data_IF_272266120615
#
_entry.id   IF_272266120615
#
_cell.length_a   1.000
_cell.length_b   1.000
_cell.length_c   1.000
_cell.angle_alpha   90.00
_cell.angle_beta   90.00
_cell.angle_gamma   90.00
#
_symmetry.space_group_name_H-M   'P 1'
#
loop_
_entity.id
_entity.type
_entity.pdbx_description
1 polymer ?
#
# COMPACT_ATOMS: atom_id res chain seq x y z
N UNK A 1 9.14 -17.55 -29.75
CA UNK A 1 8.46 -18.36 -28.03
C UNK A 1 7.65 -16.63 -27.99
N UNK A 2 6.27 -17.17 -28.60
CA UNK A 2 5.67 -16.06 -27.44
C UNK A 2 4.60 -16.51 -25.79
N UNK A 3 4.49 -15.67 -25.76
CA UNK A 3 3.20 -15.69 -24.30
C UNK A 3 3.89 -15.20 -23.08
N UNK A 4 3.24 -14.31 -22.11
CA UNK A 4 3.54 -13.63 -21.01
C UNK A 4 4.47 -12.58 -20.25
N UNK A 5 5.25 -11.81 -20.34
CA UNK A 5 4.46 -10.62 -20.13
C UNK A 5 3.23 -10.55 -19.21
N UNK A 6 3.30 -11.67 -17.78
CA UNK A 6 2.96 -11.65 -16.87
C UNK A 6 3.56 -10.44 -16.14
N UNK A 7 2.50 -9.11 -15.92
CA UNK A 7 2.57 -7.96 -14.86
C UNK A 7 3.26 -8.96 -13.69
N UNK A 8 4.80 -9.08 -13.49
CA UNK A 8 5.19 -9.61 -11.96
C UNK A 8 4.37 -9.13 -11.13
N UNK A 9 3.78 -9.39 -10.22
CA UNK A 9 3.06 -9.02 -9.03
C UNK A 9 4.51 -8.25 -8.68
N UNK A 10 4.18 -6.99 -8.06
CA UNK A 10 5.47 -6.23 -7.56
C UNK A 10 5.79 -7.39 -5.94
N UNK A 11 7.09 -7.89 -6.37
CA UNK A 11 8.02 -8.35 -5.14
C UNK A 11 7.64 -7.61 -3.65
N UNK A 12 7.42 -8.61 -2.77
CA UNK A 12 7.15 -8.01 -1.22
C UNK A 12 7.52 -7.04 -1.09
N UNK A 13 8.99 -7.12 -1.12
CA UNK A 13 10.09 -6.01 -0.96
C UNK A 13 10.13 -5.07 -1.84
N UNK A 14 9.36 -4.86 -3.32
CA UNK A 14 9.32 -3.58 -3.96
C UNK A 14 8.03 -2.89 -3.52
N UNK A 15 6.67 -3.56 -2.78
CA UNK A 15 5.77 -3.38 -2.64
C UNK A 15 5.87 -2.56 -1.46
N UNK A 16 7.06 -3.23 -0.34
CA UNK A 16 7.13 -2.73 0.69
C UNK A 16 7.85 -1.58 1.00
N UNK A 17 8.89 -1.10 -0.34
CA UNK A 17 9.71 0.16 -0.49
C UNK A 17 9.09 1.19 -0.93
N UNK A 18 7.97 0.54 -1.40
CA UNK A 18 7.30 2.18 -2.39
C UNK A 18 6.03 2.34 -1.14
N UNK A 19 5.80 1.20 -0.18
CA UNK A 19 4.89 1.66 0.90
C UNK A 19 5.20 2.65 1.47
N UNK A 20 7.00 2.39 2.19
CA UNK A 20 7.39 3.10 2.83
C UNK A 20 8.04 4.24 2.44
N UNK A 21 8.16 4.49 0.94
CA UNK A 21 8.14 6.39 0.24
C UNK A 21 6.51 6.78 0.68
N UNK A 22 5.47 5.89 0.29
CA UNK A 22 4.67 6.49 0.67
C UNK A 22 4.41 7.14 1.84
N UNK A 23 4.66 6.77 2.55
CA UNK A 23 4.35 6.85 4.35
C UNK A 23 5.11 8.03 4.61
N UNK A 24 6.50 8.15 3.96
CA UNK A 24 7.42 9.29 4.49
C UNK A 24 7.09 11.16 3.89
N UNK A 25 6.54 10.19 2.33
CA UNK A 25 5.99 11.47 1.85
C UNK A 25 4.44 11.99 2.31
N UNK A 26 3.57 10.84 2.71
CA UNK A 26 2.20 11.49 4.13
C UNK A 26 3.19 12.17 5.83
N UNK A 27 4.60 11.96 5.53
CA UNK A 27 4.86 12.91 6.91
C UNK A 27 4.65 11.76 8.20
N UNK A 28 5.11 10.80 7.90
CA UNK A 28 5.18 9.56 9.00
C UNK A 28 6.61 8.80 8.54
N UNK A 29 7.17 8.78 9.63
CA UNK A 29 8.93 8.32 10.01
C UNK A 29 8.53 6.81 10.48
N UNK A 30 8.91 6.30 9.15
CA UNK A 30 8.62 4.75 9.08
C UNK A 30 9.74 4.29 9.82
N UNK A 31 10.90 4.63 10.12
CA UNK A 31 11.68 3.92 11.42
C UNK A 31 11.34 4.23 12.36
N UNK A 32 10.61 4.86 12.95
CA UNK A 32 9.90 4.91 14.20
C UNK A 32 8.19 5.21 14.83
N UNK A 33 7.70 5.08 13.48
CA UNK A 33 6.19 4.74 13.82
C UNK A 33 5.82 3.64 13.22
N UNK A 34 6.80 2.59 12.61
CA UNK A 34 5.99 1.67 12.01
C UNK A 34 7.44 0.86 11.93
N UNK A 35 8.13 0.45 12.92
CA UNK A 35 9.47 -0.29 12.78
C UNK A 35 9.69 -1.30 12.46
N UNK A 36 8.59 -2.39 12.48
CA UNK A 36 8.41 -3.76 11.82
C UNK A 36 7.66 -3.97 10.60
N UNK A 37 8.10 -2.55 9.99
CA UNK A 37 7.41 -2.72 8.70
C UNK A 37 8.56 -3.68 7.80
N UNK A 38 7.72 -4.89 6.94
CA UNK A 38 8.85 -5.59 6.11
C UNK A 38 8.35 -6.61 5.40
N UNK A 39 8.51 -7.29 4.17
CA UNK A 39 8.39 -8.02 3.36
C UNK A 39 8.09 -9.20 3.66
N UNK A 40 7.21 -9.80 3.46
CA UNK A 40 7.34 -11.61 3.63
C UNK A 40 6.48 -12.15 2.85
N UNK A 41 6.37 -13.70 2.80
CA UNK A 41 6.10 -14.50 2.11
C UNK A 41 4.97 -15.22 2.88
N UNK A 42 3.40 -15.25 2.56
CA UNK A 42 2.70 -16.13 3.36
C UNK A 42 2.76 -17.66 3.49
N UNK A 43 1.89 -18.33 3.88
CA UNK A 43 1.73 -19.69 4.20
C UNK A 43 1.51 -20.57 2.72
N UNK A 44 0.54 -19.23 2.18
CA UNK A 44 -0.31 -19.96 0.51
C UNK A 44 0.74 -19.08 -0.67
N UNK A 45 1.98 -18.73 -0.40
CA UNK A 45 2.88 -18.21 -1.21
C UNK A 45 3.15 -17.02 -1.75
N UNK A 46 1.45 -16.52 -1.19
CA UNK A 46 1.65 -15.19 -1.45
C UNK A 46 2.51 -13.63 -1.07
N UNK A 47 3.15 -13.31 -1.66
CA UNK A 47 3.97 -12.15 -1.22
C UNK A 47 2.96 -11.22 -0.40
N UNK A 48 3.65 -10.55 0.67
CA UNK A 48 3.00 -9.97 1.70
C UNK A 48 3.64 -8.64 2.37
N UNK A 49 2.96 -7.41 3.15
CA UNK A 49 3.44 -6.60 3.39
C UNK A 49 3.02 -6.56 4.95
N UNK A 50 4.18 -6.54 5.80
CA UNK A 50 3.60 -6.74 7.76
C UNK A 50 3.88 -5.01 7.70
N UNK A 51 3.17 -4.57 8.48
CA UNK A 51 3.37 -3.25 9.04
C UNK A 51 3.61 -3.12 10.53
N UNK A 52 3.11 -4.67 11.37
CA UNK A 52 3.30 -4.68 12.55
C UNK A 52 2.42 -3.48 13.32
N UNK A 53 2.91 -3.96 14.51
CA UNK A 53 1.72 -2.79 15.86
C UNK A 53 1.62 -1.36 15.44
N UNK A 54 0.20 -0.74 14.76
CA UNK A 54 0.32 0.36 14.19
C UNK A 54 -0.04 0.80 16.09
N UNK A 55 0.29 1.94 16.18
CA UNK A 55 -0.22 3.06 17.96
C UNK A 55 -1.12 3.60 17.30
N UNK A 56 -2.62 3.96 18.37
CA UNK A 56 -3.77 4.49 17.83
C UNK A 56 -3.50 5.78 17.37
N UNK A 57 -2.49 6.87 17.81
CA UNK A 57 -2.17 8.15 17.19
C UNK A 57 -1.96 7.90 15.73
N UNK A 58 -0.93 7.26 15.12
CA UNK A 58 -0.56 6.70 13.99
C UNK A 58 -1.57 6.12 13.02
N UNK A 59 -2.82 5.37 13.76
CA UNK A 59 -3.63 4.73 13.29
C UNK A 59 -4.68 5.82 12.62
N UNK A 60 -5.19 6.56 13.63
CA UNK A 60 -5.72 8.00 12.82
C UNK A 60 -5.22 9.37 12.41
N UNK A 61 -4.15 9.01 12.19
CA UNK A 61 -3.45 9.75 10.96
C UNK A 61 -3.65 8.99 9.44
N UNK A 62 -3.08 7.99 9.43
CA UNK A 62 -3.23 6.90 8.52
C UNK A 62 -4.54 6.56 8.05
N UNK A 63 -5.63 6.86 8.77
CA UNK A 63 -6.68 6.62 8.46
C UNK A 63 -7.30 7.87 7.51
N UNK A 64 -7.21 9.21 8.03
CA UNK A 64 -7.25 10.46 8.04
C UNK A 64 -6.84 10.59 6.66
N UNK A 65 -5.44 9.81 5.53
CA UNK A 65 -5.09 10.04 4.74
C UNK A 65 -6.01 9.24 3.97
N UNK A 66 -5.83 8.02 4.52
CA UNK A 66 -6.74 7.12 3.05
C UNK A 66 -8.35 7.50 2.82
N UNK A 67 -8.78 8.24 3.98
CA UNK A 67 -9.69 8.84 3.68
C UNK A 67 -9.70 10.02 2.74
N UNK A 68 -8.57 10.93 2.55
CA UNK A 68 -8.74 11.91 1.83
C UNK A 68 -8.27 11.55 0.24
N UNK A 69 -7.46 10.62 0.62
CA UNK A 69 -7.17 9.76 -1.45
C UNK A 69 -8.31 9.31 -2.05
N UNK A 70 -8.99 8.81 -1.15
CA UNK A 70 -10.01 8.08 -1.38
C UNK A 70 -11.19 8.88 -1.84
N UNK A 71 -11.33 10.41 -1.55
CA UNK A 71 -12.17 11.58 -2.01
C UNK A 71 -11.57 12.25 -3.60
N UNK A 72 -10.43 11.93 -3.56
CA UNK A 72 -9.94 12.58 -5.11
C UNK A 72 -9.99 11.50 -6.16
N UNK A 73 -9.85 10.11 -5.61
CA UNK A 73 -10.57 9.05 -6.97
C UNK A 73 -12.02 9.66 -7.45
N UNK A 74 -11.77 10.32 -8.50
CA UNK A 74 -12.91 10.68 -8.99
C UNK A 74 -14.06 9.18 -9.46
N UNK A 75 -14.59 8.99 -9.10
CA UNK A 75 -15.52 7.98 -9.44
C UNK A 75 -15.89 8.24 -10.91
N UNK A 76 -15.46 7.54 -12.08
CA UNK A 76 -15.52 7.47 -13.38
C UNK A 76 -17.07 7.16 -14.04
N UNK A 77 -17.98 8.29 -14.02
CA UNK A 77 -19.39 8.60 -15.07
C UNK A 77 -19.28 7.55 -15.52
N UNK A 78 -20.17 6.44 -14.97
CA UNK A 78 -20.30 5.52 -16.47
C UNK A 78 -21.32 6.16 -17.29
N UNK A 79 -20.89 6.68 -18.06
CA UNK A 79 -21.83 6.97 -19.29
C UNK A 79 -22.60 5.88 -19.72
N UNK A 80 -24.06 6.07 -18.96
CA UNK A 80 -25.09 5.10 -19.31
C UNK A 80 -25.53 5.83 -21.21
N UNK A 81 -24.76 4.94 -21.95
CA UNK A 81 -25.23 5.38 -23.57
C UNK A 81 -26.00 4.73 -24.00
N UNK A 82 -27.17 4.93 -23.30
CA UNK A 82 -28.89 5.38 -24.18
C UNK A 82 -28.97 4.26 -25.23
#
# INVERSE_FOLDING_TARGET
MANDEHAAEPSAREATDRLALALEDAGFDVGRDFPALNDAVDRDGSAVVHLGDVRPAIAGRLAALIHATALTADPVEEDRDK
#
